data_IF_361865494862
#
_entry.id   IF_361865494862
#
_cell.length_a   1.000
_cell.length_b   1.000
_cell.length_c   1.000
_cell.angle_alpha   90.00
_cell.angle_beta   90.00
_cell.angle_gamma   90.00
#
_symmetry.space_group_name_H-M   'P 1'
#
loop_
_entity.id
_entity.type
_entity.pdbx_description
1 polymer ?
#
# COMPACT_ATOMS: atom_id res chain seq x y z
N UNK A 1 -24.03 -16.70 68.93
CA UNK A 1 -24.22 -15.64 68.11
C UNK A 1 -22.93 -15.69 67.34
N UNK A 2 -22.76 -15.41 66.21
CA UNK A 2 -21.84 -14.36 65.74
C UNK A 2 -20.25 -14.83 64.92
N UNK A 3 -20.07 -16.15 64.81
CA UNK A 3 -18.78 -16.26 64.02
C UNK A 3 -18.41 -16.72 62.82
N UNK A 4 -19.78 -17.63 62.55
CA UNK A 4 -19.75 -18.09 60.98
C UNK A 4 -20.42 -17.33 59.65
N UNK A 5 -20.83 -15.81 60.54
CA UNK A 5 -21.57 -14.72 59.47
C UNK A 5 -20.48 -13.78 59.15
N UNK A 6 -19.41 -14.13 59.79
CA UNK A 6 -17.77 -12.89 59.84
C UNK A 6 -17.30 -13.21 58.54
N UNK A 7 -17.44 -14.66 58.57
CA UNK A 7 -16.28 -15.36 57.45
C UNK A 7 -17.10 -15.33 56.13
N UNK A 8 -18.14 -15.35 55.80
CA UNK A 8 -18.76 -14.93 54.58
C UNK A 8 -18.72 -13.74 54.34
N UNK A 9 -18.88 -12.61 54.70
CA UNK A 9 -18.95 -11.43 54.63
C UNK A 9 -17.67 -11.35 54.93
N UNK A 10 -16.15 -12.06 54.51
CA UNK A 10 -15.08 -11.19 54.36
C UNK A 10 -14.89 -12.27 53.09
N UNK A 11 -15.25 -13.50 52.72
CA UNK A 11 -15.13 -14.24 51.49
C UNK A 11 -15.82 -12.87 50.14
N UNK A 12 -16.78 -12.63 50.23
CA UNK A 12 -17.41 -11.64 49.22
C UNK A 12 -17.04 -10.02 49.28
N UNK A 13 -16.89 -9.45 50.50
CA UNK A 13 -15.70 -8.30 50.35
C UNK A 13 -14.24 -8.80 49.34
N UNK A 14 -13.77 -10.08 49.45
CA UNK A 14 -12.29 -10.18 48.75
C UNK A 14 -12.83 -10.54 47.00
N UNK A 15 -13.91 -10.89 47.38
CA UNK A 15 -14.82 -11.20 45.64
C UNK A 15 -14.74 -9.96 45.09
N UNK A 16 -15.19 -8.67 45.56
CA UNK A 16 -15.52 -7.50 45.31
C UNK A 16 -14.67 -7.06 44.76
N UNK A 17 -13.38 -7.68 45.42
CA UNK A 17 -11.83 -6.48 45.51
C UNK A 17 -11.44 -7.09 44.51
N UNK A 18 -11.57 -8.82 43.99
CA UNK A 18 -11.11 -8.66 42.84
C UNK A 18 -11.77 -8.28 41.06
N UNK A 19 -12.41 -7.81 41.42
CA UNK A 19 -12.72 -6.69 40.68
C UNK A 19 -11.99 -5.83 40.19
N UNK A 20 -10.70 -6.26 39.74
CA UNK A 20 -9.43 -5.40 38.98
C UNK A 20 -10.18 -4.53 38.37
N UNK A 21 -10.40 -3.16 38.36
CA UNK A 21 -10.85 -2.43 37.40
C UNK A 21 -9.75 -2.81 36.29
N UNK A 22 -10.59 -3.41 34.90
CA UNK A 22 -9.73 -3.35 33.71
C UNK A 22 -10.08 -2.04 33.74
N UNK A 23 -9.14 -0.95 33.82
CA UNK A 23 -8.61 -0.11 33.60
C UNK A 23 -8.88 -0.12 31.98
N UNK A 24 -10.23 0.07 31.18
CA UNK A 24 -10.09 0.47 29.49
C UNK A 24 -9.12 1.42 29.66
N UNK A 25 -7.77 1.14 29.01
CA UNK A 25 -7.07 1.97 29.12
C UNK A 25 -7.40 2.21 27.80
N UNK A 26 -8.01 3.73 27.91
CA UNK A 26 -8.49 4.15 26.16
C UNK A 26 -7.30 3.80 25.24
N UNK A 27 -7.77 3.84 24.24
CA UNK A 27 -6.20 3.32 22.95
C UNK A 27 -5.54 4.60 22.72
N UNK A 28 -4.85 5.01 23.44
CA UNK A 28 -4.16 6.23 23.27
C UNK A 28 -2.63 5.41 23.58
N UNK A 29 -2.11 4.85 23.49
CA UNK A 29 -0.56 4.06 23.45
C UNK A 29 0.17 4.96 22.04
N UNK A 30 1.78 4.48 22.87
CA UNK A 30 2.65 5.72 21.75
C UNK A 30 2.41 5.01 20.11
N UNK A 31 2.32 5.68 19.24
CA UNK A 31 2.47 4.82 17.82
C UNK A 31 4.26 4.94 17.19
N UNK A 32 4.50 3.92 16.77
CA UNK A 32 5.58 3.11 16.46
C UNK A 32 5.85 2.98 15.06
N UNK A 33 7.01 3.67 14.52
CA UNK A 33 7.16 3.53 13.43
C UNK A 33 8.29 1.94 13.24
N UNK A 34 7.82 0.93 12.36
CA UNK A 34 8.81 -0.38 12.79
C UNK A 34 9.13 -0.42 11.35
N UNK A 35 10.19 -0.15 11.06
CA UNK A 35 11.58 -0.48 9.96
C UNK A 35 12.14 -1.84 9.86
N UNK A 36 12.52 -2.25 9.39
CA UNK A 36 13.37 -3.66 8.63
C UNK A 36 14.34 -4.34 8.10
N UNK A 37 15.23 -2.54 8.35
CA UNK A 37 16.85 -2.52 7.74
C UNK A 37 17.49 -1.70 8.79
N UNK A 38 18.16 -2.62 9.72
CA UNK A 38 19.07 -2.79 10.43
C UNK A 38 20.23 -4.15 10.14
N UNK A 39 20.99 -4.17 11.27
CA UNK A 39 22.02 -5.16 10.69
C UNK A 39 21.62 -6.41 11.85
N UNK A 40 20.70 -6.07 13.16
CA UNK A 40 20.44 -7.06 14.02
C UNK A 40 18.98 -7.62 14.66
N UNK A 41 18.47 -7.11 13.47
CA UNK A 41 17.00 -6.55 13.80
C UNK A 41 16.47 -8.06 14.19
N UNK A 42 15.46 -8.44 15.48
CA UNK A 42 14.76 -9.49 15.94
C UNK A 42 13.92 -10.21 14.94
N UNK A 43 12.99 -10.93 15.28
CA UNK A 43 12.36 -11.68 14.70
C UNK A 43 11.05 -10.71 14.65
N UNK A 44 9.89 -10.97 13.86
CA UNK A 44 8.72 -10.15 13.44
C UNK A 44 7.79 -10.46 14.81
N UNK A 45 7.67 -11.48 15.21
CA UNK A 45 7.05 -11.53 16.72
C UNK A 45 7.74 -11.35 18.09
N UNK A 46 9.15 -11.29 17.96
CA UNK A 46 10.01 -10.76 19.02
C UNK A 46 9.74 -9.29 19.35
N UNK A 47 9.87 -8.72 17.86
CA UNK A 47 9.77 -7.67 17.70
C UNK A 47 8.29 -6.53 18.30
N UNK A 48 7.41 -7.60 17.72
CA UNK A 48 6.07 -7.26 18.69
C UNK A 48 6.04 -7.22 19.87
N UNK A 49 6.39 -8.15 20.55
CA UNK A 49 6.40 -8.69 21.97
C UNK A 49 6.77 -7.49 22.67
N UNK A 50 8.40 -6.60 22.09
CA UNK A 50 8.83 -5.88 22.69
C UNK A 50 7.98 -4.33 22.26
N UNK A 51 7.55 -4.23 21.12
CA UNK A 51 6.03 -3.02 21.20
C UNK A 51 5.02 -2.90 22.31
N UNK A 52 4.61 -4.53 22.38
CA UNK A 52 3.65 -4.10 23.52
C UNK A 52 4.42 -4.05 24.53
N UNK A 53 5.65 -4.40 24.95
CA UNK A 53 6.49 -4.10 26.52
C UNK A 53 6.09 -2.87 26.81
N UNK A 54 6.92 -2.13 25.75
CA UNK A 54 7.00 -0.07 25.35
C UNK A 54 5.76 0.46 25.53
N UNK A 55 4.74 -0.41 25.48
CA UNK A 55 3.41 0.33 25.25
C UNK A 55 3.11 0.74 24.11
N UNK A 56 3.27 0.27 23.10
CA UNK A 56 3.03 0.60 21.91
C UNK A 56 1.44 0.45 21.45
N UNK A 57 0.40 1.66 20.87
CA UNK A 57 -0.69 1.48 20.98
C UNK A 57 -1.34 1.33 19.79
N UNK A 58 0.17 1.74 18.85
CA UNK A 58 -0.30 2.00 16.99
C UNK A 58 1.21 1.34 16.73
N UNK A 59 0.99 1.07 15.42
CA UNK A 59 1.89 0.63 14.46
C UNK A 59 1.98 0.98 13.21
N UNK A 60 3.23 2.03 12.54
CA UNK A 60 3.23 1.99 11.26
C UNK A 60 4.54 1.42 10.73
N UNK A 61 4.33 0.54 9.96
CA UNK A 61 5.09 0.20 8.95
C UNK A 61 5.38 0.21 7.13
N UNK A 62 6.65 0.16 6.80
CA UNK A 62 6.62 0.29 5.38
C UNK A 62 5.79 -0.62 4.02
N UNK A 63 5.67 -1.44 4.39
CA UNK A 63 5.41 -2.63 3.48
C UNK A 63 4.25 -3.24 4.09
N UNK A 64 3.83 -4.09 2.95
CA UNK A 64 2.62 -5.26 2.95
C UNK A 64 3.32 -7.06 3.65
N UNK A 65 4.39 -6.72 4.44
CA UNK A 65 5.54 -7.60 4.85
C UNK A 65 4.06 -8.74 5.45
N UNK A 66 3.97 -10.07 4.92
CA UNK A 66 3.46 -10.40 5.69
C UNK A 66 3.82 -11.61 6.90
N UNK A 67 4.87 -11.66 7.07
CA UNK A 67 4.91 -12.07 8.52
C UNK A 67 5.04 -10.92 9.51
N UNK A 68 5.32 -9.70 9.20
CA UNK A 68 5.02 -8.59 9.99
C UNK A 68 3.79 -8.28 10.86
N UNK A 69 2.88 -8.11 9.37
CA UNK A 69 1.34 -8.75 9.45
C UNK A 69 0.94 -9.45 10.52
N UNK A 70 1.24 -10.63 10.14
CA UNK A 70 0.77 -12.05 10.65
C UNK A 70 1.07 -11.65 12.38
N UNK A 71 3.06 -11.25 12.83
CA UNK A 71 2.94 -10.93 13.74
C UNK A 71 2.32 -10.01 14.85
N UNK A 72 1.43 -8.71 14.06
CA UNK A 72 0.79 -7.71 14.42
C UNK A 72 -0.53 -8.46 14.41
N UNK A 73 -1.14 -9.04 14.03
CA UNK A 73 -2.24 -9.89 13.95
C UNK A 73 -2.70 -10.21 15.30
N UNK A 74 -4.06 -10.28 15.80
CA UNK A 74 -4.35 -9.98 17.21
C UNK A 74 -3.77 -9.12 18.47
N UNK A 75 -3.21 -8.08 18.33
CA UNK A 75 -2.34 -7.62 18.84
C UNK A 75 -3.76 -6.33 19.39
N UNK A 76 -4.40 -5.79 18.63
CA UNK A 76 -5.44 -4.72 18.80
C UNK A 76 -4.42 -3.63 18.66
N UNK A 77 -3.74 -3.27 18.33
CA UNK A 77 -2.97 -2.24 17.85
C UNK A 77 -3.35 -1.59 16.39
N UNK A 78 -4.10 -0.54 15.90
CA UNK A 78 -4.08 -0.49 14.93
C UNK A 78 -2.95 -0.09 13.60
N UNK A 79 -3.33 -0.54 12.68
CA UNK A 79 -1.20 -0.73 12.16
C UNK A 79 -1.85 -0.17 10.76
N UNK A 80 -1.08 0.88 10.77
CA UNK A 80 -0.90 1.61 8.83
C UNK A 80 0.27 1.11 8.56
N UNK A 81 0.16 0.50 7.42
CA UNK A 81 1.01 0.36 6.02
C UNK A 81 1.58 1.96 5.20
N UNK A 82 2.76 1.77 5.31
CA UNK A 82 2.91 3.34 4.66
C UNK A 82 3.36 2.53 2.82
N UNK A 83 2.26 1.34 2.47
CA UNK A 83 2.64 1.55 0.91
C UNK A 83 2.91 2.53 -0.03
N UNK A 84 3.69 2.82 -0.80
CA UNK A 84 3.91 3.98 -1.22
C UNK A 84 2.86 4.26 -2.39
N UNK A 85 2.56 5.54 -2.45
CA UNK A 85 1.29 5.90 -3.21
C UNK A 85 1.55 5.11 -4.74
N UNK A 86 0.44 4.87 -5.72
CA UNK A 86 0.52 4.40 -6.29
C UNK A 86 0.48 5.44 -7.47
N UNK A 87 1.68 4.72 -8.36
CA UNK A 87 2.33 5.38 -9.57
C UNK A 87 2.75 4.50 -11.28
N UNK A 88 1.84 5.40 -12.32
CA UNK A 88 2.06 5.45 -12.99
C UNK A 88 2.76 5.75 -14.13
N UNK A 89 3.04 5.34 -15.27
CA UNK A 89 4.34 6.26 -15.93
C UNK A 89 3.07 6.48 -17.38
N UNK A 90 3.08 7.92 -17.27
CA UNK A 90 1.85 8.64 -18.44
C UNK A 90 2.79 9.32 -19.54
N UNK A 91 2.42 9.60 -20.70
CA UNK A 91 2.53 11.06 -21.74
C UNK A 91 2.77 11.91 -20.62
N UNK A 92 3.86 13.01 -20.86
CA UNK A 92 4.13 13.90 -20.00
C UNK A 92 3.65 14.95 -20.48
N UNK A 93 2.76 15.96 -20.20
CA UNK A 93 2.41 17.28 -20.62
C UNK A 93 0.96 16.85 -20.97
N UNK A 94 0.26 15.24 -20.90
CA UNK A 94 -0.95 14.99 -21.62
C UNK A 94 -1.75 15.63 -21.17
N UNK A 95 -2.99 16.18 -22.01
CA UNK A 95 -4.27 17.32 -21.53
C UNK A 95 -4.07 19.15 -22.18
N UNK A 96 -3.28 18.57 -23.60
CA UNK A 96 -3.25 19.84 -24.44
C UNK A 96 -2.52 20.38 -24.34
N UNK A 97 -1.14 20.29 -24.29
CA UNK A 97 -0.11 20.47 -24.03
C UNK A 97 0.96 20.01 -25.39
N UNK A 98 1.48 21.02 -26.78
CA UNK A 98 1.85 20.52 -27.67
C UNK A 98 2.88 19.37 -27.56
N UNK A 99 2.45 18.20 -28.01
CA UNK A 99 3.77 17.08 -28.28
C UNK A 99 4.06 16.95 -29.76
N UNK A 100 5.61 16.14 -29.49
CA UNK A 100 5.68 15.82 -30.95
C UNK A 100 5.16 14.07 -30.96
N UNK A 101 4.22 14.76 -31.99
CA UNK A 101 3.11 13.53 -32.33
C UNK A 101 3.53 12.60 -33.07
N UNK A 102 4.83 12.30 -34.16
CA UNK A 102 5.73 11.94 -34.45
C UNK A 102 6.68 10.58 -33.55
N UNK A 103 7.08 11.17 -32.71
CA UNK A 103 7.69 10.54 -31.79
C UNK A 103 7.55 10.16 -30.65
N UNK A 104 6.41 10.89 -30.11
CA UNK A 104 5.10 9.95 -29.56
C UNK A 104 4.76 8.30 -29.91
N UNK A 105 4.18 8.96 -31.81
CA UNK A 105 4.03 7.48 -32.22
C UNK A 105 4.49 6.57 -32.54
N UNK A 106 6.06 7.25 -32.15
CA UNK A 106 6.98 5.88 -32.31
C UNK A 106 7.30 5.03 -30.87
N UNK A 107 6.91 6.38 -29.96
CA UNK A 107 7.37 5.38 -28.69
C UNK A 107 6.54 4.89 -28.05
N UNK A 108 5.40 4.94 -28.55
CA UNK A 108 3.70 3.70 -28.22
C UNK A 108 4.07 2.98 -29.57
N UNK A 109 4.78 3.07 -30.77
CA UNK A 109 5.13 1.28 -31.23
C UNK A 109 6.27 0.69 -30.69
N UNK A 110 7.30 1.43 -30.34
CA UNK A 110 8.16 0.79 -29.10
C UNK A 110 7.58 0.16 -28.51
N UNK A 111 6.60 0.46 -27.61
CA UNK A 111 6.24 -0.03 -25.84
C UNK A 111 5.20 -1.12 -26.40
N UNK A 112 4.48 -0.93 -27.46
CA UNK A 112 3.28 -1.77 -28.07
C UNK A 112 4.19 -3.02 -28.58
N UNK A 113 5.63 -3.07 -29.04
CA UNK A 113 6.39 -4.13 -29.68
C UNK A 113 7.31 -4.91 -28.45
N UNK A 114 7.06 -4.60 -27.32
CA UNK A 114 7.88 -4.85 -25.99
C UNK A 114 6.39 -5.74 -25.64
N UNK A 115 6.80 -7.16 -25.16
CA UNK A 115 6.43 -7.76 -24.31
C UNK A 115 4.34 -8.60 -24.74
N UNK A 116 4.06 -9.29 -23.92
CA UNK A 116 2.96 -10.27 -24.35
C UNK A 116 1.74 -9.03 -24.02
N UNK A 117 1.13 -8.40 -25.37
CA UNK A 117 -0.04 -7.69 -24.83
C UNK A 117 -0.40 -6.09 -24.53
N UNK A 118 1.14 -6.04 -24.12
CA UNK A 118 1.18 -4.57 -23.41
C UNK A 118 0.04 -3.57 -24.16
N UNK A 119 -0.39 -3.63 -25.80
CA UNK A 119 -0.91 -2.46 -26.28
C UNK A 119 -2.66 -3.47 -26.39
N UNK A 120 -3.05 -4.47 -25.59
CA UNK A 120 -3.66 -5.23 -26.71
C UNK A 120 -5.35 -4.01 -25.95
N UNK A 121 -5.27 -3.99 -24.92
CA UNK A 121 -6.53 -2.91 -24.45
C UNK A 121 -6.91 -1.53 -25.50
N UNK A 122 -5.62 -1.01 -25.99
CA UNK A 122 -5.59 0.20 -26.41
C UNK A 122 -5.97 -0.34 -28.20
N UNK A 123 -6.26 -1.05 -28.82
CA UNK A 123 -6.71 -1.96 -30.01
C UNK A 123 -8.27 -1.80 -30.30
N UNK A 124 -8.61 -1.30 -31.07
CA UNK A 124 -9.79 -1.09 -31.71
C UNK A 124 -10.80 -2.19 -31.12
N UNK A 125 -11.95 -1.68 -29.92
CA UNK A 125 -12.71 -2.96 -29.48
C UNK A 125 -12.17 -2.84 -28.33
N UNK A 126 -11.19 -2.90 -27.72
CA UNK A 126 -10.70 -3.13 -26.46
C UNK A 126 -10.90 -1.80 -25.31
N UNK A 127 -10.87 -2.51 -23.97
CA UNK A 127 -11.13 -1.37 -23.09
C UNK A 127 -10.93 -0.28 -22.74
N UNK A 128 -9.45 0.05 -23.40
CA UNK A 128 -8.72 1.33 -23.48
C UNK A 128 -8.62 2.06 -24.91
N UNK A 129 -9.49 1.75 -25.48
CA UNK A 129 -9.51 1.70 -27.08
C UNK A 129 -10.12 3.33 -26.87
N UNK A 130 -11.15 4.86 -25.92
CA UNK A 130 -11.56 5.15 -25.78
C UNK A 130 -10.96 6.10 -25.02
N UNK A 131 -10.68 7.58 -24.74
CA UNK A 131 -10.60 8.09 -26.07
C UNK A 131 -9.71 7.08 -27.21
N UNK A 132 -10.26 7.70 -28.30
CA UNK A 132 -8.84 7.20 -29.37
C UNK A 132 -8.67 8.13 -29.86
N UNK A 133 -7.51 8.96 -29.23
CA UNK A 133 -6.36 9.83 -29.22
C UNK A 133 -4.83 9.54 -28.80
N UNK A 134 -3.98 9.51 -29.91
CA UNK A 134 -2.21 9.46 -29.56
C UNK A 134 -1.87 9.63 -27.89
N UNK A 135 -2.78 10.89 -27.46
CA UNK A 135 -2.11 11.58 -26.11
C UNK A 135 -2.93 10.02 -24.89
N UNK A 136 -4.08 9.47 -25.14
CA UNK A 136 -4.65 8.22 -24.23
C UNK A 136 -4.27 6.94 -24.79
N UNK A 137 -3.98 6.71 -25.53
CA UNK A 137 -3.33 5.68 -26.14
C UNK A 137 -1.76 5.08 -25.52
N UNK A 138 -1.26 6.87 -26.26
CA UNK A 138 0.21 6.64 -25.34
C UNK A 138 0.71 6.82 -23.79
N UNK A 139 -0.61 7.12 -23.51
CA UNK A 139 -0.39 7.01 -21.55
C UNK A 139 -0.61 5.49 -21.36
N UNK A 140 -1.37 5.07 -21.62
CA UNK A 140 -1.85 3.35 -21.29
C UNK A 140 -0.24 2.68 -22.28
N UNK A 141 0.29 3.10 -23.07
CA UNK A 141 1.16 2.16 -23.33
C UNK A 141 2.36 2.70 -22.59
N UNK A 142 2.67 3.50 -22.83
CA UNK A 142 4.20 3.63 -21.72
C UNK A 142 3.53 3.19 -20.02
N UNK A 143 2.33 3.38 -19.52
CA UNK A 143 2.34 2.73 -18.59
C UNK A 143 2.51 1.00 -18.45
N UNK A 144 1.65 0.31 -19.18
CA UNK A 144 1.72 -0.67 -19.48
C UNK A 144 3.02 -1.66 -19.70
N UNK A 145 3.62 -1.06 -20.54
CA UNK A 145 4.98 -0.95 -20.94
C UNK A 145 6.08 -1.35 -19.40
N UNK A 146 5.98 0.18 -18.67
CA UNK A 146 6.61 0.35 -17.81
C UNK A 146 6.49 -0.47 -16.39
N UNK A 147 4.82 -0.97 -16.26
CA UNK A 147 4.85 -1.67 -15.55
C UNK A 147 5.48 -3.02 -15.55
N UNK A 148 5.32 -3.77 -16.69
CA UNK A 148 5.99 -5.13 -17.42
C UNK A 148 7.51 -5.23 -17.19
N UNK A 149 8.00 -3.96 -17.48
CA UNK A 149 9.35 -4.00 -17.53
C UNK A 149 10.23 -3.11 -16.26
N UNK A 150 9.74 -2.64 -15.50
CA UNK A 150 10.46 -1.79 -14.53
C UNK A 150 11.56 -2.38 -13.44
N UNK A 151 11.07 -3.79 -13.16
CA UNK A 151 11.89 -4.75 -12.38
C UNK A 151 12.95 -4.97 -13.22
N UNK A 152 12.94 -5.22 -14.81
CA UNK A 152 13.97 -5.88 -15.71
C UNK A 152 15.24 -4.32 -15.82
N UNK A 153 14.90 -3.15 -15.35
CA UNK A 153 15.06 -1.83 -15.43
C UNK A 153 14.79 -0.90 -16.19
N UNK A 154 13.51 -1.60 -16.94
CA UNK A 154 12.45 -0.40 -17.93
C UNK A 154 12.46 0.60 -17.12
N UNK A 155 12.38 2.30 -17.63
CA UNK A 155 12.18 3.68 -16.90
C UNK A 155 10.87 3.89 -17.56
N UNK A 156 10.57 4.74 -16.81
CA UNK A 156 9.39 5.99 -17.26
C UNK A 156 10.08 7.05 -17.85
N UNK A 157 10.45 6.79 -18.75
CA UNK A 157 11.41 8.02 -19.36
C UNK A 157 11.08 8.28 -20.77
N UNK A 158 10.91 6.99 -21.83
CA UNK A 158 10.31 7.49 -23.25
C UNK A 158 11.80 8.54 -24.05
N UNK A 159 12.64 8.53 -23.93
CA UNK A 159 13.40 10.61 -24.74
C UNK A 159 12.55 11.27 -24.22
N UNK A 160 12.19 11.32 -22.47
CA UNK A 160 11.57 12.49 -22.19
C UNK A 160 10.11 12.91 -22.27
N UNK A 161 9.51 12.15 -23.24
CA UNK A 161 8.04 12.08 -23.26
C UNK A 161 7.16 11.91 -22.30
N UNK A 162 7.65 10.53 -21.78
CA UNK A 162 6.84 10.17 -19.92
C UNK A 162 6.91 10.34 -18.61
N UNK A 163 6.01 10.77 -18.16
CA UNK A 163 6.32 10.97 -16.41
C UNK A 163 5.40 10.08 -15.14
N UNK A 164 6.29 10.31 -14.10
CA UNK A 164 5.48 9.40 -13.63
C UNK A 164 4.81 10.46 -12.86
N UNK A 165 3.38 9.91 -12.77
CA UNK A 165 2.30 10.20 -11.71
C UNK A 165 1.63 9.59 -11.00
N UNK A 166 1.26 9.96 -9.82
CA UNK A 166 0.16 9.50 -8.28
C UNK A 166 -1.03 9.79 -8.79
N UNK A 167 -1.98 10.73 -9.62
CA UNK A 167 -2.85 10.94 -9.76
C UNK A 167 -3.57 9.31 -11.26
N UNK A 168 -4.21 8.95 -10.92
CA UNK A 168 -4.98 7.27 -11.24
C UNK A 168 -5.36 8.32 -12.38
N UNK A 169 -4.83 7.78 -13.68
CA UNK A 169 -5.20 8.21 -14.80
C UNK A 169 -6.40 7.12 -15.80
N UNK A 170 -6.80 5.96 -15.01
CA UNK A 170 -8.09 5.33 -15.07
C UNK A 170 -9.52 6.03 -15.50
N UNK A 171 -10.18 5.77 -16.37
CA UNK A 171 -11.39 6.14 -16.50
C UNK A 171 -12.62 5.47 -17.53
N UNK A 172 -13.51 5.44 -16.87
CA UNK A 172 -15.04 4.79 -17.12
C UNK A 172 -14.11 2.87 -17.29
N UNK A 173 -13.99 2.04 -18.07
CA UNK A 173 -13.75 0.99 -17.95
C UNK A 173 -12.04 0.74 -18.69
N UNK A 174 -11.24 1.75 -18.42
CA UNK A 174 -10.07 1.68 -18.74
C UNK A 174 -9.58 1.27 -17.57
N UNK A 175 -8.66 0.70 -17.32
CA UNK A 175 -8.12 0.03 -16.09
C UNK A 175 -6.36 0.35 -16.60
N UNK A 176 -5.93 1.15 -15.73
CA UNK A 176 -4.24 1.46 -15.81
C UNK A 176 -3.60 0.92 -14.24
N UNK A 177 -2.73 -0.38 -14.47
CA UNK A 177 -2.19 -1.02 -13.72
C UNK A 177 -1.05 -0.02 -12.95
N UNK A 178 -0.67 0.04 -11.59
CA UNK A 178 -0.46 0.80 -10.68
C UNK A 178 0.70 0.13 -10.72
N UNK A 179 2.11 0.92 -9.58
CA UNK A 179 3.25 -0.11 -9.00
C UNK A 179 2.96 -0.18 -8.56
N UNK A 180 1.96 -0.68 -7.25
CA UNK A 180 1.58 -1.76 -6.47
C UNK A 180 0.78 -2.58 -6.36
N UNK A 181 0.44 -3.13 -7.58
CA UNK A 181 -0.31 -4.30 -8.54
C UNK A 181 0.79 -5.27 -9.16
#
# INVERSE_FOLDING_TARGET
>A
MSSSSLAATLLLVVAAISCHCHVARGRGGLGVNYGTVADDLPSAARSVELLRAAGAGSVKIYDANADILRALAGTGMPVSVMDGAPVWCVLAGGGGKAVNETAVAAAVEYACRQGSGTCAAIQAGGECNQPDSLDAHASYAFNAYWQQFRKAGGTCYFDGLAEKTTKDPSHGTCRFISSLD
#
